data_IF_711868836918
#
_entry.id   IF_711868836918
#
_cell.length_a   1.000
_cell.length_b   1.000
_cell.length_c   1.000
_cell.angle_alpha   90.00
_cell.angle_beta   90.00
_cell.angle_gamma   90.00
#
_symmetry.space_group_name_H-M   'P 1'
#
loop_
_entity.id
_entity.type
_entity.pdbx_description
1 polymer ?
#
# COMPACT_ATOMS: atom_id res chain seq x y z
N UNK A 1 -8.25 20.80 -7.08
CA UNK A 1 -8.49 20.64 -8.91
C UNK A 1 -8.89 19.09 -8.82
N UNK A 2 -10.51 18.92 -8.72
CA UNK A 2 -11.19 18.00 -8.53
C UNK A 2 -10.40 16.45 -9.33
N UNK A 3 -10.03 15.81 -8.56
CA UNK A 3 -9.80 14.08 -9.26
C UNK A 3 -11.01 13.99 -10.59
N UNK A 4 -9.85 13.63 -11.85
CA UNK A 4 -11.06 12.84 -13.18
C UNK A 4 -11.52 11.81 -12.22
N UNK A 5 -12.29 11.52 -12.08
CA UNK A 5 -13.12 9.47 -11.49
C UNK A 5 -12.65 8.94 -12.61
N UNK A 6 -13.64 9.09 -14.08
CA UNK A 6 -13.78 8.58 -15.08
C UNK A 6 -12.24 7.28 -15.19
N UNK A 7 -11.53 8.64 -15.70
CA UNK A 7 -9.81 8.41 -16.24
C UNK A 7 -9.15 7.74 -15.12
N UNK A 8 -9.54 7.98 -13.93
CA UNK A 8 -8.79 7.28 -12.50
C UNK A 8 -9.62 5.31 -12.97
N UNK A 9 -10.37 5.33 -12.71
CA UNK A 9 -10.67 4.36 -12.71
C UNK A 9 -10.30 3.02 -13.83
N UNK A 10 -9.55 4.06 -14.89
CA UNK A 10 -8.96 3.44 -15.98
C UNK A 10 -7.50 2.81 -15.88
N UNK A 11 -6.97 3.74 -15.09
CA UNK A 11 -5.51 3.88 -15.10
C UNK A 11 -4.89 3.30 -13.53
N UNK A 12 -5.94 3.42 -12.56
CA UNK A 12 -5.67 3.82 -11.29
C UNK A 12 -3.94 4.51 -10.51
N UNK A 13 -3.85 5.63 -11.71
CA UNK A 13 -2.67 6.06 -11.71
C UNK A 13 -3.37 7.34 -11.08
N UNK A 14 -2.42 8.45 -9.87
CA UNK A 14 -2.64 9.77 -9.86
C UNK A 14 -1.69 10.70 -10.14
N UNK A 15 -1.89 11.59 -10.49
CA UNK A 15 -0.65 12.67 -10.94
C UNK A 15 -1.24 13.76 -10.37
N UNK A 16 -0.92 14.93 -9.79
CA UNK A 16 -1.41 16.03 -9.49
C UNK A 16 0.09 17.02 -9.37
N UNK A 17 -0.30 18.47 -9.47
CA UNK A 17 0.67 19.66 -8.92
C UNK A 17 -0.12 20.49 -8.73
N UNK A 18 -0.36 20.74 -7.17
CA UNK A 18 -1.41 21.34 -6.37
C UNK A 18 -0.72 21.80 -5.09
N UNK A 19 -1.38 23.04 -4.40
CA UNK A 19 -1.05 23.06 -2.78
C UNK A 19 -1.67 22.15 -2.23
N UNK A 20 -1.53 22.28 -1.07
CA UNK A 20 -1.26 20.77 -0.25
C UNK A 20 -2.94 20.55 0.10
N UNK A 21 -3.97 21.67 0.76
CA UNK A 21 -5.31 21.50 0.53
C UNK A 21 -5.83 21.24 -0.79
N UNK A 22 -5.65 21.42 -1.81
CA UNK A 22 -6.31 20.81 -3.09
C UNK A 22 -6.30 18.98 -3.21
N UNK A 23 -4.56 18.79 -3.38
CA UNK A 23 -3.68 17.41 -2.69
C UNK A 23 -4.80 16.29 -1.82
N UNK A 24 -5.07 17.10 -0.69
CA UNK A 24 -5.54 16.51 0.49
C UNK A 24 -7.41 15.95 0.18
N UNK A 25 -7.53 16.83 -0.10
CA UNK A 25 -9.32 16.99 -0.89
C UNK A 25 -9.36 15.65 -2.20
N UNK A 26 -8.15 15.62 -3.05
CA UNK A 26 -7.90 14.58 -3.87
C UNK A 26 -7.76 12.87 -2.79
N UNK A 27 -6.74 12.77 -2.31
CA UNK A 27 -6.99 11.84 -1.49
C UNK A 27 -7.92 11.63 -0.43
N UNK A 28 -8.79 12.14 0.01
CA UNK A 28 -10.27 12.18 0.82
C UNK A 28 -11.19 11.36 -0.31
N UNK A 29 -11.07 12.10 -1.69
CA UNK A 29 -11.96 11.28 -2.74
C UNK A 29 -11.68 10.04 -2.63
N UNK A 30 -10.33 9.86 -3.32
CA UNK A 30 -9.83 8.28 -3.34
C UNK A 30 -9.72 7.37 -2.16
N UNK A 31 -9.77 7.89 -0.95
CA UNK A 31 -10.65 7.47 0.36
C UNK A 31 -11.93 6.86 0.30
N UNK A 32 -12.91 7.67 -0.53
CA UNK A 32 -14.22 7.79 -0.88
C UNK A 32 -14.39 6.09 -1.18
N UNK A 33 -14.08 6.48 -2.76
CA UNK A 33 -14.10 5.92 -3.45
C UNK A 33 -14.10 3.96 -3.28
N UNK A 34 -12.46 4.24 -2.73
CA UNK A 34 -12.05 2.88 -2.14
C UNK A 34 -13.11 2.38 -0.95
N UNK A 35 -13.20 3.16 0.15
CA UNK A 35 -14.62 2.86 0.84
C UNK A 35 -15.59 2.68 0.39
N UNK A 36 -16.18 2.70 -0.40
CA UNK A 36 -17.82 2.27 -1.55
C UNK A 36 -17.36 1.12 -2.27
N UNK A 37 -16.38 0.83 -2.82
CA UNK A 37 -15.77 -0.26 -2.86
C UNK A 37 -15.72 -1.25 -2.45
N UNK A 38 -15.08 -1.25 -1.57
CA UNK A 38 -14.94 -2.10 -0.19
C UNK A 38 -16.23 -2.70 0.42
N UNK A 39 -16.66 -1.66 0.63
CA UNK A 39 -18.71 -1.71 1.26
C UNK A 39 -19.56 -2.48 0.11
N UNK A 40 -19.08 -2.33 -1.21
CA UNK A 40 -20.15 -3.14 -2.34
C UNK A 40 -19.63 -4.44 -2.23
N UNK A 41 -18.15 -4.86 -1.79
CA UNK A 41 -18.17 -5.92 -2.12
C UNK A 41 -18.44 -6.97 -0.79
N UNK A 42 -18.48 -6.52 0.34
CA UNK A 42 -18.84 -6.80 1.88
C UNK A 42 -19.62 -7.15 1.66
N UNK A 43 -21.08 -6.26 1.51
CA UNK A 43 -22.27 -6.45 0.71
C UNK A 43 -22.31 -7.27 0.18
N UNK A 44 -21.93 -7.94 -1.17
CA UNK A 44 -22.29 -8.88 -2.18
C UNK A 44 -21.36 -10.31 -1.70
N UNK A 45 -20.49 -9.77 -0.97
CA UNK A 45 -19.69 -11.17 -0.13
C UNK A 45 -21.18 -11.80 0.66
N UNK A 46 -21.70 -10.98 1.66
CA UNK A 46 -22.57 -11.60 2.87
C UNK A 46 -23.93 -11.93 1.84
N UNK A 47 -24.26 -11.43 0.92
CA UNK A 47 -25.44 -11.63 0.27
C UNK A 47 -25.40 -12.36 -0.63
N UNK A 48 -24.55 -12.82 -1.21
CA UNK A 48 -23.80 -13.92 -2.11
C UNK A 48 -24.12 -15.32 -1.31
N UNK A 49 -23.31 -15.38 -0.17
CA UNK A 49 -22.87 -16.53 1.37
C UNK A 49 -24.18 -16.63 1.63
N UNK A 50 -25.38 -15.82 1.31
CA UNK A 50 -26.50 -16.00 2.07
C UNK A 50 -27.45 -16.50 0.91
N UNK A 51 -27.23 -16.27 0.02
CA UNK A 51 -27.56 -16.91 -1.10
C UNK A 51 -27.70 -18.13 -1.67
N UNK A 52 -26.01 -18.43 -1.74
CA UNK A 52 -25.33 -20.02 -2.20
C UNK A 52 -26.09 -20.62 -0.70
N UNK A 53 -26.11 -20.58 -0.03
CA UNK A 53 -25.94 -21.57 1.24
C UNK A 53 -27.62 -21.80 1.43
N UNK A 54 -28.51 -20.74 1.56
CA UNK A 54 -29.93 -21.01 1.41
C UNK A 54 -30.33 -22.36 -0.38
N UNK A 55 -29.44 -21.53 -1.59
CA UNK A 55 -30.40 -22.35 -2.74
C UNK A 55 -29.69 -23.99 -2.63
N UNK A 56 -28.10 -24.08 -2.04
CA UNK A 56 -27.63 -24.97 -2.18
C UNK A 56 -28.50 -26.24 -0.97
N UNK A 57 -28.76 -25.48 0.02
CA UNK A 57 -29.62 -26.14 1.07
C UNK A 57 -30.55 -26.80 0.71
N UNK A 58 -31.25 -26.07 -0.10
CA UNK A 58 -32.88 -26.18 -0.57
C UNK A 58 -32.68 -27.21 -1.51
N UNK A 59 -31.58 -27.44 -2.75
CA UNK A 59 -31.36 -28.11 -3.37
C UNK A 59 -30.76 -29.94 -2.82
N UNK A 60 -30.00 -29.42 -2.01
CA UNK A 60 -29.75 -31.12 -1.13
C UNK A 60 -31.06 -31.53 -0.70
N UNK A 61 -31.68 -31.15 -0.02
CA UNK A 61 -32.90 -31.02 0.69
C UNK A 61 -33.81 -31.71 -0.02
N UNK A 62 -34.31 -31.39 -1.25
CA UNK A 62 -35.02 -31.51 -2.12
C UNK A 62 -34.70 -32.70 -3.12
N UNK A 63 -33.37 -33.14 -3.17
CA UNK A 63 -32.79 -34.07 -3.59
C UNK A 63 -32.70 -35.57 -2.86
N UNK A 64 -32.26 -35.41 -1.46
CA UNK A 64 -32.75 -36.11 -0.58
C UNK A 64 -33.97 -36.83 -0.45
N UNK A 65 -35.10 -35.73 -0.37
CA UNK A 65 -35.93 -36.26 -0.22
C UNK A 65 -36.87 -36.85 -1.53
N UNK A 66 -36.09 -36.08 -2.59
CA UNK A 66 -36.83 -37.00 -3.98
C UNK A 66 -36.15 -38.67 -3.89
N UNK A 67 -34.75 -38.81 -3.78
CA UNK A 67 -34.26 -39.67 -3.26
C UNK A 67 -35.26 -41.12 -2.82
N UNK A 68 -35.45 -40.44 -1.39
CA UNK A 68 -36.08 -41.40 -0.31
C UNK A 68 -37.54 -41.51 -0.76
N UNK A 69 -38.10 -40.82 -1.62
CA UNK A 69 -39.50 -40.93 -1.98
C UNK A 69 -39.64 -41.94 -3.02
N UNK A 70 -38.71 -41.98 -4.38
CA UNK A 70 -38.37 -42.97 -5.13
C UNK A 70 -38.07 -44.61 -4.34
N UNK A 71 -37.47 -44.34 -3.44
CA UNK A 71 -37.51 -46.24 -3.06
C UNK A 71 -38.96 -46.45 -2.27
N UNK A 72 -39.74 -45.64 -1.80
CA UNK A 72 -41.40 -46.09 -1.20
C UNK A 72 -42.05 -45.98 -1.55
N UNK A 73 -42.14 -45.82 -3.42
CA UNK A 73 -42.99 -45.46 -3.67
C UNK A 73 -44.52 -44.87 -3.48
N UNK A 74 -44.67 -44.10 -2.56
CA UNK A 74 -45.06 -43.44 -2.35
C UNK A 74 -45.34 -41.45 -2.44
N UNK A 75 -45.54 -40.89 -3.80
CA UNK A 75 -45.74 -39.82 -4.27
C UNK A 75 -46.78 -39.26 -4.61
N UNK A 76 -47.37 -38.75 -3.63
CA UNK A 76 -48.68 -37.65 -3.99
C UNK A 76 -48.23 -36.44 -5.09
N UNK A 77 -49.43 -36.44 -5.79
CA UNK A 77 -49.47 -35.30 -6.61
C UNK A 77 -49.04 -33.98 -6.25
N UNK A 78 -49.16 -33.53 -4.72
CA UNK A 78 -48.79 -32.20 -4.17
C UNK A 78 -47.86 -32.57 -3.74
N UNK A 79 -46.94 -33.73 -3.26
CA UNK A 79 -45.87 -33.75 -2.81
C UNK A 79 -44.82 -33.68 -4.34
N UNK A 80 -44.69 -33.74 -5.43
CA UNK A 80 -44.21 -34.12 -6.46
C UNK A 80 -44.09 -32.37 -6.91
N UNK A 81 -44.93 -31.59 -6.85
CA UNK A 81 -45.08 -29.88 -6.96
C UNK A 81 -44.88 -29.58 -5.89
N UNK A 82 -44.79 -29.73 -4.39
CA UNK A 82 -43.94 -28.99 -3.77
C UNK A 82 -41.84 -29.53 -4.14
N UNK A 83 -41.78 -30.91 -4.75
CA UNK A 83 -40.35 -30.53 -4.73
C UNK A 83 -40.06 -30.37 -5.65
N UNK A 84 -40.83 -29.82 -6.97
CA UNK A 84 -40.27 -28.91 -7.89
C UNK A 84 -40.16 -27.57 -7.58
N UNK A 85 -41.46 -26.88 -6.79
CA UNK A 85 -41.04 -25.36 -6.67
C UNK A 85 -39.72 -25.47 -6.06
N UNK A 86 -39.82 -25.99 -5.07
CA UNK A 86 -38.38 -26.17 -3.99
C UNK A 86 -37.09 -26.23 -4.86
N UNK A 87 -36.69 -26.95 -5.77
CA UNK A 87 -36.00 -27.45 -6.21
C UNK A 87 -35.55 -26.27 -7.12
N UNK A 88 -36.67 -25.53 -7.70
CA UNK A 88 -36.78 -24.84 -9.23
C UNK A 88 -36.11 -23.14 -8.04
N UNK A 89 -36.70 -22.70 -6.98
CA UNK A 89 -36.00 -21.94 -5.88
C UNK A 89 -34.89 -22.25 -5.51
N UNK A 90 -33.86 -23.54 -5.13
CA UNK A 90 -32.80 -23.43 -4.36
C UNK A 90 -32.25 -23.18 -6.21
N UNK A 91 -32.20 -23.71 -7.03
CA UNK A 91 -31.86 -23.68 -8.55
C UNK A 91 -31.34 -22.21 -8.52
N UNK A 92 -32.37 -21.63 -8.65
CA UNK A 92 -32.46 -19.86 -8.89
C UNK A 92 -31.61 -18.98 -8.00
N UNK A 93 -31.72 -19.48 -6.54
CA UNK A 93 -30.91 -19.00 -5.57
C UNK A 93 -29.42 -18.68 -5.91
N UNK A 94 -28.87 -20.37 -5.96
CA UNK A 94 -27.69 -21.09 -6.72
C UNK A 94 -27.13 -19.77 -7.86
N UNK A 95 -28.15 -19.71 -9.17
CA UNK A 95 -27.41 -18.95 -10.35
C UNK A 95 -27.62 -17.50 -9.60
N UNK A 96 -28.73 -16.71 -8.86
CA UNK A 96 -28.37 -15.77 -8.37
C UNK A 96 -27.21 -15.67 -7.75
N UNK A 97 -26.82 -16.20 -6.58
CA UNK A 97 -25.63 -16.37 -5.69
C UNK A 97 -24.19 -16.37 -6.55
N UNK A 98 -24.43 -17.23 -7.80
CA UNK A 98 -23.39 -17.21 -8.51
C UNK A 98 -22.99 -15.83 -9.22
N UNK A 99 -23.94 -14.90 -10.08
CA UNK A 99 -24.30 -14.03 -10.17
C UNK A 99 -23.51 -12.84 -9.63
N UNK A 100 -23.60 -12.77 -8.33
CA UNK A 100 -23.40 -11.54 -6.92
C UNK A 100 -21.44 -12.61 -7.02
N UNK A 101 -21.40 -13.38 -6.99
CA UNK A 101 -20.08 -13.59 -6.81
C UNK A 101 -18.94 -13.18 -8.19
N UNK A 102 -19.69 -13.41 -8.96
CA UNK A 102 -18.95 -12.86 -10.30
C UNK A 102 -18.81 -11.67 -10.46
N UNK A 103 -19.83 -10.85 -10.04
CA UNK A 103 -19.99 -9.56 -9.74
C UNK A 103 -18.67 -9.09 -8.55
N UNK A 104 -19.15 -9.28 -7.75
CA UNK A 104 -17.75 -9.52 -6.44
C UNK A 104 -16.66 -9.25 -6.80
N UNK A 105 -15.85 -10.32 -8.06
CA UNK A 105 -15.44 -10.60 -8.59
C UNK A 105 -14.80 -9.38 -9.11
N UNK A 106 -15.57 -9.11 -10.00
CA UNK A 106 -15.55 -8.07 -10.85
C UNK A 106 -15.24 -6.69 -10.61
N UNK A 107 -15.49 -6.65 -9.03
CA UNK A 107 -14.98 -4.95 -8.84
C UNK A 107 -13.99 -5.36 -7.93
N UNK A 108 -13.48 -6.34 -7.81
CA UNK A 108 -11.64 -6.57 -6.86
C UNK A 108 -10.87 -5.79 -7.50
N UNK A 109 -10.52 -5.27 -8.71
CA UNK A 109 -9.49 -4.40 -9.11
C UNK A 109 -10.45 -2.66 -8.91
N UNK A 110 -11.17 -2.47 -8.36
CA UNK A 110 -11.54 -0.57 -7.77
C UNK A 110 -11.17 -1.01 -6.45
N UNK A 111 -10.64 -2.16 -5.84
CA UNK A 111 -10.27 -2.38 -4.04
C UNK A 111 -8.42 -2.07 -4.05
N UNK A 112 -8.69 -0.41 -3.39
CA UNK A 112 -7.42 0.41 -3.61
C UNK A 112 -6.42 -0.01 -2.57
N UNK A 113 -5.07 0.34 -2.61
CA UNK A 113 -4.01 0.06 -1.20
C UNK A 113 -4.53 1.34 -0.69
N UNK A 114 -4.97 0.86 0.84
CA UNK A 114 -5.78 1.88 1.84
C UNK A 114 -4.40 2.52 2.21
N UNK A 115 -2.98 1.75 2.58
CA UNK A 115 -1.98 2.26 2.69
C UNK A 115 -1.44 3.43 1.97
N UNK A 116 -1.44 3.25 0.59
CA UNK A 116 -0.61 4.35 -0.69
C UNK A 116 -1.41 5.94 -0.49
N UNK A 117 -2.56 6.06 -0.70
CA UNK A 117 -3.24 6.90 -0.54
C UNK A 117 -3.33 7.61 1.03
N UNK A 118 -3.40 6.95 1.84
CA UNK A 118 -2.74 7.29 3.37
C UNK A 118 -1.44 7.50 3.64
N UNK A 119 -0.50 7.19 3.28
CA UNK A 119 0.75 7.61 2.99
C UNK A 119 0.77 8.57 2.91
N UNK A 120 0.33 9.24 1.63
CA UNK A 120 0.79 10.32 0.74
C UNK A 120 -0.37 11.65 1.91
N UNK A 121 -1.94 11.26 2.37
CA UNK A 121 -2.20 12.17 3.67
C UNK A 121 -1.48 12.98 4.24
N UNK A 122 -0.90 11.62 5.39
CA UNK A 122 -0.27 11.68 6.22
C UNK A 122 0.96 12.76 6.11
N UNK A 123 1.66 12.43 4.87
CA UNK A 123 2.79 13.28 4.57
C UNK A 123 2.65 14.68 4.35
N UNK A 124 1.42 14.95 3.79
CA UNK A 124 1.03 16.06 2.99
C UNK A 124 0.67 17.13 4.49
N UNK A 125 0.05 16.36 5.21
CA UNK A 125 -0.32 17.54 6.74
C UNK A 125 0.36 17.20 7.36
N UNK A 126 2.00 16.52 6.96
CA UNK A 126 3.16 17.10 8.07
C UNK A 126 4.06 18.19 7.58
N UNK A 127 3.98 18.07 5.81
CA UNK A 127 4.69 19.18 5.20
C UNK A 127 3.77 20.55 5.13
N UNK A 128 2.69 20.58 4.92
CA UNK A 128 1.94 22.01 5.22
C UNK A 128 2.41 22.98 5.86
N UNK A 129 2.75 22.52 7.74
CA UNK A 129 3.27 23.59 8.44
C UNK A 129 4.79 24.15 7.71
N UNK A 130 5.75 23.32 6.95
CA UNK A 130 6.37 23.85 6.41
C UNK A 130 6.78 24.57 4.87
N UNK A 131 5.62 24.28 4.29
CA UNK A 131 5.86 25.20 2.95
C UNK A 131 4.40 26.64 3.26
N UNK A 132 5.36 27.46 1.85
CA UNK A 132 4.10 28.23 1.58
C UNK A 132 2.57 27.83 1.22
N UNK A 133 1.41 28.84 1.67
CA UNK A 133 0.16 28.61 1.56
C UNK A 133 -0.20 27.95 0.29
N UNK A 134 0.07 28.68 -0.80
CA UNK A 134 -0.13 28.40 -2.46
C UNK A 134 1.40 27.54 -2.91
N UNK A 135 2.57 27.00 -1.95
CA UNK A 135 3.39 26.11 -2.40
C UNK A 135 2.94 24.61 -3.35
N UNK A 136 3.13 24.90 -4.55
CA UNK A 136 2.91 23.69 -5.62
C UNK A 136 3.70 22.57 -4.79
N UNK A 137 3.08 21.47 -4.66
CA UNK A 137 3.50 19.94 -4.02
C UNK A 137 2.65 19.36 -5.41
N UNK A 138 4.04 18.51 -6.09
CA UNK A 138 4.32 17.48 -7.34
C UNK A 138 3.66 15.95 -6.40
N UNK A 139 2.69 15.43 -6.59
CA UNK A 139 2.46 14.40 -6.39
C UNK A 139 2.27 13.05 -7.44
N UNK A 140 2.46 11.49 -7.18
CA UNK A 140 2.32 10.91 -8.05
C UNK A 140 2.27 9.71 -7.66
N UNK A 141 0.99 9.06 -7.67
CA UNK A 141 0.62 7.69 -7.14
C UNK A 141 0.05 6.80 -8.04
N UNK A 142 1.12 5.27 -8.02
CA UNK A 142 0.50 4.21 -8.30
C UNK A 142 -0.15 3.58 -7.75
N UNK A 143 -1.77 3.15 -8.07
CA UNK A 143 -2.49 2.34 -7.24
C UNK A 143 -2.67 1.27 -7.55
N UNK A 144 -2.09 0.76 -8.58
CA UNK A 144 -2.27 -1.10 -9.49
C UNK A 144 -1.42 -1.47 -8.24
N UNK A 145 -2.13 -2.91 -8.54
CA UNK A 145 -1.42 -4.21 -7.40
C UNK A 145 0.27 -4.33 -8.04
N UNK A 146 1.15 -4.19 -6.82
CA UNK A 146 2.48 -4.62 -7.26
C UNK A 146 3.21 -5.43 -7.75
N UNK A 147 2.00 -6.60 -8.50
CA UNK A 147 2.46 -7.64 -9.24
C UNK A 147 1.88 -7.52 -10.49
N UNK A 148 1.35 -6.36 -11.43
CA UNK A 148 0.93 -6.36 -12.33
C UNK A 148 1.96 -6.38 -13.56
N UNK A 149 2.05 -7.04 -14.42
CA UNK A 149 2.86 -7.99 -15.29
C UNK A 149 4.11 -6.59 -15.95
N UNK A 150 3.10 -5.26 -16.09
CA UNK A 150 4.46 -4.11 -16.40
C UNK A 150 5.53 -3.91 -15.45
N UNK A 151 5.14 -4.39 -14.18
CA UNK A 151 6.07 -3.94 -13.16
C UNK A 151 7.23 -5.37 -12.74
N UNK A 152 7.03 -6.25 -14.15
CA UNK A 152 7.82 -7.72 -13.28
C UNK A 152 9.12 -6.82 -14.38
N UNK A 153 10.16 -6.93 -13.50
CA UNK A 153 11.60 -6.67 -14.07
C UNK A 153 12.44 -8.02 -14.17
N UNK A 154 11.98 -9.28 -13.56
CA UNK A 154 12.64 -10.38 -14.19
C UNK A 154 12.49 -11.52 -14.11
N UNK A 155 12.09 -12.67 -14.43
CA UNK A 155 11.99 -13.71 -13.97
C UNK A 155 13.22 -15.07 -14.69
N UNK A 156 13.31 -15.74 -13.04
CA UNK A 156 14.26 -16.08 -12.97
C UNK A 156 13.98 -17.70 -12.19
N UNK A 157 15.06 -18.91 -12.56
CA UNK A 157 14.98 -20.25 -11.68
C UNK A 157 15.48 -20.26 -10.82
N UNK A 158 15.25 -20.02 -9.07
CA UNK A 158 15.92 -19.96 -8.06
C UNK A 158 15.93 -20.94 -7.12
N UNK A 159 16.89 -22.16 -7.63
CA UNK A 159 16.74 -23.51 -7.02
C UNK A 159 15.51 -24.64 -7.52
N UNK A 160 14.37 -24.62 -6.66
CA UNK A 160 13.55 -25.16 -7.70
C UNK A 160 11.87 -24.78 -7.40
N UNK A 161 12.04 -23.59 -7.65
CA UNK A 161 11.29 -22.11 -7.77
C UNK A 161 11.60 -21.35 -9.12
N UNK A 162 10.48 -21.61 -9.50
CA UNK A 162 9.61 -20.24 -10.94
C UNK A 162 9.93 -18.91 -9.99
N UNK A 163 10.25 -18.52 -10.50
CA UNK A 163 10.36 -16.82 -9.58
C UNK A 163 10.19 -15.27 -10.51
N UNK A 164 9.33 -15.03 -10.12
CA UNK A 164 8.93 -14.04 -10.91
C UNK A 164 9.54 -12.23 -9.75
N UNK A 165 10.04 -11.59 -10.00
CA UNK A 165 10.59 -10.44 -9.24
C UNK A 165 10.23 -8.76 -10.04
N UNK A 166 9.44 -7.95 -9.29
CA UNK A 166 8.84 -6.87 -9.59
C UNK A 166 9.10 -5.61 -8.46
N UNK A 167 9.35 -4.46 -9.27
CA UNK A 167 9.74 -3.39 -8.75
C UNK A 167 8.52 -2.45 -9.02
N UNK A 168 8.10 -2.12 -8.43
CA UNK A 168 6.61 -1.15 -8.14
C UNK A 168 6.94 0.34 -7.38
N UNK A 169 7.59 1.71 -8.68
CA UNK A 169 7.66 2.62 -8.10
C UNK A 169 6.43 3.42 -8.08
N UNK A 170 5.58 3.04 -7.05
CA UNK A 170 4.47 3.78 -6.61
C UNK A 170 4.44 4.97 -5.94
N UNK A 171 5.40 5.40 -5.47
CA UNK A 171 4.87 7.04 -4.94
C UNK A 171 6.26 7.88 -4.97
N UNK A 172 5.47 8.91 -5.42
CA UNK A 172 6.62 9.98 -5.37
C UNK A 172 5.87 11.36 -5.17
N UNK A 173 6.45 11.98 -3.91
CA UNK A 173 5.81 13.63 -3.59
C UNK A 173 7.69 14.30 -3.47
N UNK A 174 7.54 15.43 -4.03
CA UNK A 174 8.30 16.30 -4.69
C UNK A 174 7.83 18.15 -4.13
N UNK A 175 8.70 18.55 -3.42
CA UNK A 175 8.11 19.78 -3.04
C UNK A 175 9.52 21.24 -2.65
N UNK A 176 9.19 22.57 -2.75
CA UNK A 176 9.84 23.09 -2.26
C UNK A 176 9.40 24.02 -0.85
N UNK A 177 10.36 23.63 0.38
CA UNK A 177 10.02 23.94 1.62
C UNK A 177 10.49 25.85 1.67
N UNK A 178 9.55 26.67 2.55
CA UNK A 178 9.48 27.61 2.86
C UNK A 178 11.38 28.56 3.21
N UNK A 179 12.43 27.24 3.51
CA UNK A 179 13.85 27.64 3.47
C UNK A 179 14.17 27.51 2.04
N UNK A 180 13.50 27.52 0.92
CA UNK A 180 14.01 27.15 -0.71
C UNK A 180 14.88 25.87 -0.54
N UNK A 181 14.85 24.82 0.36
CA UNK A 181 15.07 23.52 0.39
C UNK A 181 14.42 22.48 -0.96
N UNK A 182 14.96 21.78 -1.94
CA UNK A 182 13.76 20.93 -2.72
C UNK A 182 13.97 19.82 -2.17
N UNK A 183 12.60 19.31 -1.58
CA UNK A 183 12.61 17.91 -1.01
C UNK A 183 11.81 16.82 -1.92
N UNK A 184 12.47 15.40 -2.07
CA UNK A 184 12.20 14.82 -2.66
C UNK A 184 11.93 13.35 -1.58
N UNK A 185 10.28 12.72 -1.89
CA UNK A 185 10.12 11.71 -1.40
C UNK A 185 9.76 10.80 -1.69
N UNK A 186 10.25 9.65 -2.06
CA UNK A 186 9.74 8.31 -2.94
C UNK A 186 9.83 7.23 -2.23
N UNK A 187 8.53 6.07 -2.71
CA UNK A 187 8.50 4.81 -2.44
C UNK A 187 8.71 3.86 -3.40
N UNK A 188 9.19 2.30 -3.10
CA UNK A 188 9.30 1.93 -4.19
C UNK A 188 9.73 0.70 -3.51
N UNK A 189 8.53 -0.44 -4.03
CA UNK A 189 7.67 -1.62 -3.58
C UNK A 189 8.61 -2.80 -4.35
N UNK A 190 9.55 -3.97 -3.89
CA UNK A 190 9.99 -4.91 -4.11
C UNK A 190 9.28 -6.11 -3.81
N UNK A 191 8.72 -6.76 -4.63
CA UNK A 191 8.08 -7.86 -4.82
C UNK A 191 8.66 -9.22 -5.37
N UNK A 192 8.71 -10.06 -4.35
CA UNK A 192 9.07 -11.65 -5.01
C UNK A 192 7.90 -12.67 -5.05
N UNK A 193 7.61 -13.43 -6.41
CA UNK A 193 6.70 -14.24 -6.10
C UNK A 193 7.03 -15.65 -6.26
N UNK A 194 7.38 -16.89 -5.82
CA UNK A 194 7.74 -17.96 -5.74
C UNK A 194 7.04 -18.87 -5.96
N UNK A 195 6.90 -20.20 -7.11
CA UNK A 195 5.60 -20.73 -7.53
C UNK A 195 6.72 -22.61 -7.88
N UNK A 196 6.01 -23.27 -7.18
CA UNK A 196 6.73 -24.75 -7.59
C UNK A 196 5.51 -25.78 -7.80
N UNK A 197 5.15 -26.29 -8.73
CA UNK A 197 4.62 -27.62 -8.64
C UNK A 197 4.65 -28.70 -8.83
N UNK A 198 4.37 -29.41 -8.60
CA UNK A 198 4.37 -30.96 -8.29
C UNK A 198 3.93 -31.63 -8.77
N UNK A 199 3.76 -32.93 -9.86
CA UNK A 199 2.73 -33.76 -10.09
C UNK A 199 2.91 -35.06 -9.67
N UNK A 200 2.06 -35.80 -9.04
CA UNK A 200 2.23 -36.99 -8.30
C UNK A 200 1.76 -38.00 -9.07
N UNK A 201 2.25 -39.35 -9.19
CA UNK A 201 2.21 -40.70 -9.66
C UNK A 201 0.72 -40.68 -10.13
N UNK A 202 -0.18 -40.40 -9.32
CA UNK A 202 -1.82 -40.64 -9.49
C UNK A 202 -2.28 -38.90 -10.49
N UNK A 203 -1.15 -38.66 -10.99
CA UNK A 203 -1.52 -37.58 -12.16
C UNK A 203 -2.22 -35.70 -11.72
N UNK A 204 -1.81 -35.69 -10.24
CA UNK A 204 -2.66 -34.71 -9.25
C UNK A 204 -1.19 -33.81 -9.44
N UNK A 205 -1.67 -32.67 -9.67
CA UNK A 205 -0.30 -31.34 -9.58
C UNK A 205 -0.79 -30.39 -8.39
N UNK A 206 -0.11 -30.60 -7.38
CA UNK A 206 -0.18 -29.38 -6.38
C UNK A 206 1.12 -28.73 -6.65
N UNK A 207 0.71 -27.33 -6.60
CA UNK A 207 0.94 -26.09 -6.58
C UNK A 207 1.51 -25.39 -5.10
N UNK A 208 2.79 -25.14 -4.86
CA UNK A 208 3.14 -24.34 -3.52
C UNK A 208 3.63 -23.16 -4.22
N UNK A 209 2.88 -21.79 -3.30
CA UNK A 209 3.31 -20.54 -4.09
C UNK A 209 4.15 -19.91 -3.00
N UNK A 210 5.31 -19.39 -2.57
CA UNK A 210 5.77 -18.16 -1.96
C UNK A 210 5.59 -16.28 -2.11
N UNK A 211 5.28 -15.60 -1.07
CA UNK A 211 6.08 -14.22 -1.18
C UNK A 211 7.00 -13.55 -0.54
N UNK A 212 7.36 -12.91 -1.43
CA UNK A 212 8.67 -12.09 -0.20
C UNK A 212 8.36 -10.71 -0.85
N UNK A 213 7.94 -9.81 0.07
CA UNK A 213 8.43 -7.99 -0.26
C UNK A 213 9.21 -7.31 0.85
N UNK A 214 9.41 -6.52 0.53
CA UNK A 214 9.92 -5.18 1.03
C UNK A 214 9.46 -3.77 0.32
N UNK A 215 9.51 -2.68 1.24
CA UNK A 215 9.49 -1.56 0.41
C UNK A 215 10.70 -0.83 0.78
N UNK A 216 11.25 -0.09 -0.05
CA UNK A 216 12.29 1.49 -0.49
C UNK A 216 11.55 2.67 -0.37
N UNK A 217 12.20 2.79 1.10
CA UNK A 217 11.44 4.82 1.38
C UNK A 217 12.86 5.44 1.04
N UNK A 218 12.65 6.07 0.00
CA UNK A 218 13.92 7.41 -0.25
C UNK A 218 13.73 9.07 0.23
N UNK A 219 13.89 9.56 1.23
CA UNK A 219 13.79 11.25 1.34
C UNK A 219 14.92 11.57 0.87
N UNK A 220 15.28 12.67 -0.29
CA UNK A 220 16.46 13.55 -0.34
C UNK A 220 15.85 14.89 -0.03
N UNK A 221 17.15 15.66 -0.23
CA UNK A 221 16.88 17.22 0.28
C UNK A 221 18.01 17.87 -0.54
N UNK A 222 17.48 18.77 -1.88
CA UNK A 222 18.56 19.44 -2.48
C UNK A 222 18.57 20.82 -1.63
N UNK A 223 20.06 21.47 -1.80
CA UNK A 223 19.62 22.90 -1.08
C UNK A 223 20.94 23.78 -2.13
N UNK A 224 21.14 24.72 -1.42
CA UNK A 224 22.06 25.88 -2.13
C UNK A 224 23.33 25.53 -2.07
N UNK A 225 24.39 25.09 -1.98
CA UNK A 225 25.91 24.88 -1.80
C UNK A 225 26.20 25.58 -1.42
N UNK A 226 26.15 26.88 -1.53
CA UNK A 226 26.63 28.13 -1.13
C UNK A 226 25.95 28.66 0.30
N UNK A 227 24.96 28.23 0.82
CA UNK A 227 24.59 28.25 2.08
C UNK A 227 25.31 27.05 3.44
N UNK A 228 25.54 26.05 2.59
CA UNK A 228 25.73 25.18 3.15
C UNK A 228 27.50 24.47 2.63
N UNK A 229 28.36 25.37 3.03
CA UNK A 229 30.06 24.85 2.71
C UNK A 229 30.18 23.64 2.80
N UNK A 230 30.99 22.78 2.64
CA UNK A 230 31.64 21.58 3.17
C UNK A 230 30.82 20.63 3.79
N UNK A 231 29.16 20.68 3.05
CA UNK A 231 28.15 19.50 3.10
C UNK A 231 29.06 18.25 3.01
N UNK A 232 29.89 17.79 1.45
CA UNK A 232 29.89 16.86 0.82
C UNK A 232 31.08 15.93 2.41
N UNK A 233 31.40 16.78 3.12
CA UNK A 233 32.54 15.76 3.77
C UNK A 233 31.75 15.22 5.27
N UNK A 234 30.32 15.62 5.27
CA UNK A 234 29.67 15.02 6.57
C UNK A 234 29.21 14.10 6.03
N UNK A 235 29.34 12.96 5.03
CA UNK A 235 29.45 11.61 5.44
C UNK A 235 29.02 10.73 6.46
N UNK A 236 29.92 10.82 7.19
CA UNK A 236 29.87 10.08 8.61
C UNK A 236 29.24 10.43 9.30
N UNK A 237 29.29 12.01 9.78
CA UNK A 237 28.02 12.61 10.80
C UNK A 237 26.97 12.35 9.94
N UNK A 238 26.69 12.34 8.91
CA UNK A 238 25.22 12.31 8.89
C UNK A 238 25.02 10.77 8.99
N UNK A 239 25.14 9.81 8.04
CA UNK A 239 25.38 8.69 9.05
C UNK A 239 25.36 8.48 10.73
N UNK A 240 25.95 8.89 11.40
CA UNK A 240 25.94 8.67 12.58
C UNK A 240 24.42 9.71 13.39
N UNK A 241 23.95 10.46 12.69
CA UNK A 241 23.12 11.60 13.40
C UNK A 241 21.64 10.93 12.41
N UNK A 242 21.52 10.09 11.70
CA UNK A 242 20.62 9.56 11.08
C UNK A 242 19.89 8.66 12.26
N UNK A 243 18.74 9.05 12.29
CA UNK A 243 17.47 8.58 13.71
C UNK A 243 16.73 8.05 13.08
N UNK A 244 16.32 6.46 12.97
CA UNK A 244 14.90 5.79 11.90
C UNK A 244 14.59 4.97 13.25
N UNK A 245 13.21 4.09 13.00
CA UNK A 245 12.58 3.67 13.85
C UNK A 245 13.21 2.37 14.03
N UNK A 246 13.25 1.68 15.30
CA UNK A 246 13.94 0.46 15.72
C UNK A 246 14.31 -0.65 14.64
N UNK A 247 13.10 -1.17 13.95
CA UNK A 247 12.49 -2.34 12.92
C UNK A 247 12.70 -2.19 11.70
N UNK A 248 13.77 -0.35 11.38
CA UNK A 248 13.57 -0.11 10.16
C UNK A 248 15.11 -0.15 9.79
N UNK A 249 15.79 -0.82 8.77
CA UNK A 249 17.32 -0.81 8.06
C UNK A 249 17.25 0.25 7.29
N UNK A 250 18.66 0.96 7.74
CA UNK A 250 19.28 2.47 6.94
C UNK A 250 19.94 1.55 5.48
N UNK A 251 19.63 1.62 4.53
CA UNK A 251 20.05 1.02 3.37
C UNK A 251 21.29 1.69 2.79
N UNK A 252 21.18 3.21 3.18
CA UNK A 252 22.16 3.89 2.23
C UNK A 252 22.09 5.56 2.74
N UNK A 253 23.00 6.20 2.77
CA UNK A 253 23.41 7.78 3.11
C UNK A 253 24.16 7.91 1.80
N UNK A 254 23.28 9.16 1.22
CA UNK A 254 24.38 9.86 0.03
C UNK A 254 24.66 11.23 0.61
N UNK A 255 25.50 11.95 0.26
CA UNK A 255 25.84 13.26 0.42
C UNK A 255 26.87 14.10 -0.31
N UNK A 256 26.64 15.09 -1.23
CA UNK A 256 27.22 15.59 -1.90
C UNK A 256 26.53 16.96 -1.72
N UNK A 257 27.52 18.00 -2.08
CA UNK A 257 27.42 19.46 -1.84
C UNK A 257 26.15 20.37 -1.96
N UNK A 258 25.31 20.25 -2.87
CA UNK A 258 24.28 21.02 -2.86
C UNK A 258 22.90 19.79 -2.36
N UNK A 259 23.34 18.22 -1.96
CA UNK A 259 22.22 17.25 -2.07
C UNK A 259 22.60 15.92 -1.16
N UNK A 260 22.00 16.22 0.43
CA UNK A 260 21.52 14.71 1.24
C UNK A 260 20.78 13.77 0.35
N UNK A 261 20.58 12.60 0.78
CA UNK A 261 19.66 11.56 0.49
C UNK A 261 19.96 10.33 1.22
N UNK A 262 18.71 9.79 2.41
CA UNK A 262 18.60 8.61 3.18
C UNK A 262 17.61 7.74 2.18
N UNK A 263 17.69 6.81 2.37
CA UNK A 263 17.16 5.45 2.09
C UNK A 263 17.04 4.16 3.15
N UNK A 264 16.13 3.75 3.45
CA UNK A 264 15.48 3.07 4.37
C UNK A 264 14.17 2.03 3.87
N UNK A 265 14.59 0.61 4.47
CA UNK A 265 14.14 -0.45 3.99
C UNK A 265 13.28 -0.46 5.24
N UNK A 266 12.12 -0.98 4.94
CA UNK A 266 10.63 -1.38 5.78
C UNK A 266 10.14 -2.55 5.06
N UNK A 267 9.96 -3.47 5.82
CA UNK A 267 8.92 -4.70 5.67
C UNK A 267 7.71 -4.33 4.76
N UNK A 268 7.24 -5.81 4.51
CA UNK A 268 5.99 -5.46 3.06
C UNK A 268 5.16 -4.99 3.67
N UNK A 269 4.71 -5.22 4.82
CA UNK A 269 3.51 -5.29 6.38
C UNK A 269 3.64 -3.88 6.75
N UNK A 270 4.22 -2.89 6.18
CA UNK A 270 4.28 -1.22 6.14
C UNK A 270 2.75 -0.75 6.40
N UNK A 271 2.56 0.48 7.23
CA UNK A 271 1.50 0.66 7.23
C UNK A 271 1.62 2.79 6.81
N UNK A 272 0.77 3.13 6.67
CA UNK A 272 0.65 4.30 6.71
C UNK A 272 1.27 5.47 8.11
N UNK A 273 -0.11 5.00 8.65
CA UNK A 273 -0.08 5.35 10.40
C UNK A 273 -0.55 4.05 11.10
N UNK A 274 0.29 3.52 12.00
CA UNK A 274 -0.40 2.06 13.11
C UNK A 274 -1.37 3.04 13.91
N UNK A 275 -2.63 2.19 14.02
CA UNK A 275 -4.42 2.63 13.71
C UNK A 275 -3.85 2.85 15.70
N UNK A 276 -4.99 4.09 15.90
CA UNK A 276 -4.67 4.21 16.90
C UNK A 276 -5.15 2.75 18.11
N UNK A 277 -4.86 2.89 19.39
CA UNK A 277 -5.01 1.92 20.17
C UNK A 277 -6.54 1.86 20.28
N UNK A 278 -7.86 1.26 19.65
CA UNK A 278 -9.13 1.08 19.69
C UNK A 278 -9.58 -0.35 19.24
N UNK A 279 -8.70 -1.13 18.49
CA UNK A 279 -9.09 -2.75 18.54
C UNK A 279 -8.72 -3.29 19.78
N UNK A 280 -9.40 -4.52 19.95
CA UNK A 280 -9.68 -5.43 21.28
C UNK A 280 -7.79 -5.75 21.70
N UNK A 281 -7.77 -5.49 22.70
CA UNK A 281 -6.77 -5.74 23.50
C UNK A 281 -6.07 -6.91 22.47
N UNK A 282 -5.20 -7.52 22.02
CA UNK A 282 -4.54 -8.28 22.04
C UNK A 282 -3.43 -8.17 23.03
N UNK A 283 -2.95 -9.37 23.42
CA UNK A 283 -2.36 -9.43 24.44
C UNK A 283 -0.58 -8.85 24.03
N UNK A 284 0.05 -8.35 25.03
CA UNK A 284 1.01 -7.76 24.61
C UNK A 284 2.16 -7.81 23.97
N UNK A 285 2.34 -9.25 24.34
CA UNK A 285 3.28 -9.80 23.39
C UNK A 285 3.00 -9.96 22.21
N UNK A 286 1.84 -10.32 21.62
CA UNK A 286 1.21 -10.12 20.30
C UNK A 286 1.23 -8.63 19.74
N UNK A 287 1.24 -7.71 20.56
CA UNK A 287 1.13 -6.80 20.32
C UNK A 287 2.43 -6.04 19.83
N UNK A 288 3.54 -6.52 19.68
CA UNK A 288 4.89 -6.25 19.24
C UNK A 288 5.05 -7.31 18.28
N UNK A 289 4.94 -8.13 17.84
CA UNK A 289 4.81 -8.94 16.98
C UNK A 289 3.76 -8.51 15.65
N UNK A 290 3.04 -7.80 16.13
CA UNK A 290 1.74 -7.30 15.20
C UNK A 290 2.40 -5.87 14.69
N UNK A 291 3.14 -5.14 15.60
CA UNK A 291 3.71 -3.89 15.38
C UNK A 291 4.01 -3.86 13.83
N UNK A 292 3.75 -3.33 12.93
CA UNK A 292 3.91 -2.67 11.56
C UNK A 292 4.92 -1.70 11.15
N UNK A 293 5.24 -1.33 10.34
CA UNK A 293 6.81 -0.36 10.44
C UNK A 293 5.90 1.36 10.11
N UNK A 294 6.21 1.71 10.48
CA UNK A 294 5.48 3.26 10.40
C UNK A 294 6.09 3.51 9.40
N UNK A 295 5.87 4.21 7.77
CA UNK A 295 6.14 4.32 6.57
C UNK A 295 6.41 5.97 6.88
N UNK A 296 5.29 6.81 7.31
CA UNK A 296 5.00 7.89 7.73
C UNK A 296 6.28 8.59 8.92
N UNK A 297 6.02 7.83 9.94
CA UNK A 297 7.17 8.15 10.97
C UNK A 297 8.94 8.49 10.32
N UNK A 298 8.08 6.92 9.42
CA UNK A 298 10.17 6.88 8.59
C UNK A 298 10.96 7.87 7.98
N UNK A 299 9.53 8.22 7.20
CA UNK A 299 9.72 9.18 6.14
C UNK A 299 10.28 10.79 7.38
N UNK A 300 9.47 11.32 8.17
CA UNK A 300 9.61 12.01 8.74
C UNK A 300 10.98 12.38 9.68
N UNK A 301 11.25 11.15 10.69
CA UNK A 301 12.65 11.30 11.14
C UNK A 301 13.92 11.04 9.74
N UNK A 302 13.68 10.31 9.03
CA UNK A 302 14.40 11.03 7.97
C UNK A 302 14.70 12.31 7.48
N UNK A 303 13.61 12.77 7.10
CA UNK A 303 13.76 14.29 6.92
C UNK A 303 14.42 15.29 8.08
N UNK A 304 14.14 14.98 9.39
CA UNK A 304 14.50 15.62 10.49
C UNK A 304 16.11 15.25 10.71
N UNK A 305 16.35 14.09 10.69
CA UNK A 305 18.10 13.37 10.38
C UNK A 305 18.59 14.65 9.12
N UNK A 306 18.15 14.64 8.34
CA UNK A 306 18.49 15.65 7.06
C UNK A 306 18.84 16.65 7.78
N UNK A 307 17.48 17.50 8.24
CA UNK A 307 17.58 19.18 8.50
C UNK A 307 18.50 19.22 10.18
N UNK A 308 19.33 18.14 10.59
CA UNK A 308 19.94 18.32 11.78
C UNK A 308 21.37 18.61 11.26
N UNK A 309 21.76 17.56 10.21
CA UNK A 309 23.46 17.60 9.39
C UNK A 309 23.02 18.99 8.93
N UNK A 310 22.57 19.38 8.20
CA UNK A 310 21.95 20.91 7.62
C UNK A 310 22.33 22.12 8.81
N UNK A 311 21.59 21.53 10.04
CA UNK A 311 21.86 22.63 10.57
C UNK A 311 22.88 22.83 11.10
N UNK A 312 23.70 21.97 11.44
CA UNK A 312 24.67 21.74 11.93
C UNK A 312 26.21 22.65 10.69
N UNK A 313 25.81 22.09 9.70
CA UNK A 313 26.47 22.56 8.22
C UNK A 313 26.63 24.30 8.82
N UNK A 314 25.03 24.99 8.44
CA UNK A 314 24.98 26.11 8.83
C UNK A 314 25.73 27.09 9.99
N UNK A 315 25.74 26.01 10.72
CA UNK A 315 26.16 26.88 12.43
C UNK A 315 27.36 27.01 12.24
N UNK A 316 27.90 26.10 11.39
CA UNK A 316 29.90 26.32 11.62
C UNK A 316 29.76 26.83 10.25
N UNK A 317 29.15 27.10 9.52
CA UNK A 317 29.83 28.42 8.77
C UNK A 317 29.72 29.62 9.22
N UNK A 318 28.49 29.56 10.14
CA UNK A 318 28.23 31.30 10.83
C UNK A 318 29.68 30.81 11.65
N UNK A 319 29.90 30.43 12.03
CA UNK A 319 31.10 30.41 13.46
C UNK A 319 32.61 30.39 12.71
N UNK A 320 32.70 30.17 11.46
CA UNK A 320 34.06 29.90 10.87
C UNK A 320 34.21 31.88 10.37
N UNK A 321 32.90 31.93 9.73
CA UNK A 321 32.66 33.47 9.11
C UNK A 321 33.05 34.96 10.07
N UNK A 322 32.18 34.29 11.46
CA UNK A 322 32.81 34.86 12.99
C UNK A 322 34.14 35.34 13.25
N UNK A 323 34.78 34.26 13.30
CA UNK A 323 36.03 33.98 13.80
C UNK A 323 37.21 34.44 12.35
N UNK A 324 36.72 34.32 11.08
CA UNK A 324 37.51 35.44 9.98
C UNK A 324 37.66 36.80 10.19
N UNK A 325 36.58 37.08 10.92
CA UNK A 325 36.18 39.12 11.23
C UNK A 325 37.08 39.20 12.35
N UNK A 326 37.32 38.33 13.31
CA UNK A 326 37.85 38.54 14.64
C UNK A 326 40.13 38.35 14.70
N UNK A 327 40.45 37.96 12.86
CA UNK A 327 41.95 38.49 13.05
C UNK A 327 41.85 39.70 12.38
N UNK A 328 42.44 40.75 12.68
CA UNK A 328 42.58 42.00 12.17
C UNK A 328 44.00 41.45 11.66
N UNK A 329 44.27 41.96 10.39
CA UNK A 329 45.76 41.98 9.75
C UNK A 329 46.71 42.31 10.41
#
# INVERSE_FOLDING_TARGET
MAVNVSRFHELFRYQSRAPVPDLLEDMEVLAHLDARAEGQRRALAWSGGCTVISGGGMAVLTYISWVGTMERHELTEAGAQLLQVTGGVGVALLVVGLLLFLWRYALKPRDLDNRRYGLAQVLLQRLEMDLAPDAPVRLKLDLRPPDVLDKRVNQDMVGWWNTDFFVDPWFTLETRLADGAFVRIRMVERLQKRERSKTSASGKTKTKTKRKGFARLEVSVRVKPERYPGLERLKVRATAATRLPRKVELERVRVAAGRLSLRARLSDEWVARPGEPGEPEAPAFWKRALEKDDASRTATMMLLSIYQVLGYTRRRAKLQAARGRRKPA
#
